data_IF_050905873412
#
_entry.id   IF_050905873412
#
_cell.length_a   1.000
_cell.length_b   1.000
_cell.length_c   1.000
_cell.angle_alpha   90.00
_cell.angle_beta   90.00
_cell.angle_gamma   90.00
#
_symmetry.space_group_name_H-M   'P 1'
#
loop_
_entity.id
_entity.type
_entity.pdbx_description
1 polymer ?
#
# COMPACT_ATOMS: atom_id res chain seq x y z
N UNK A 1 -20.80 2.59 8.21
CA UNK A 1 -19.74 3.49 7.57
C UNK A 1 -20.28 3.45 5.89
N UNK A 2 -20.08 2.14 5.60
CA UNK A 2 -20.35 1.76 3.75
C UNK A 2 -21.81 2.83 3.27
N UNK A 3 -22.27 2.16 4.16
CA UNK A 3 -24.00 2.69 3.36
C UNK A 3 -24.21 3.95 3.35
N UNK A 4 -23.58 4.33 4.17
CA UNK A 4 -23.63 6.41 4.44
C UNK A 4 -22.50 6.48 3.81
N UNK A 5 -21.82 6.59 2.77
CA UNK A 5 -20.64 6.52 2.57
C UNK A 5 -21.69 6.47 0.81
N UNK A 6 -22.03 5.19 1.01
CA UNK A 6 -22.52 4.89 -0.53
C UNK A 6 -23.58 6.13 -1.10
N UNK A 7 -24.54 6.55 0.05
CA UNK A 7 -25.19 7.24 0.01
C UNK A 7 -25.23 8.99 0.07
N UNK A 8 -24.12 9.32 0.63
CA UNK A 8 -23.77 10.53 0.63
C UNK A 8 -22.95 10.96 -0.65
N UNK A 9 -21.84 10.10 -1.02
CA UNK A 9 -20.89 10.60 -1.62
C UNK A 9 -20.94 10.16 -3.25
N UNK A 10 -21.62 8.58 -3.04
CA UNK A 10 -22.15 7.70 -4.47
C UNK A 10 -22.99 8.33 -5.05
N UNK A 11 -24.30 8.30 -4.86
CA UNK A 11 -25.76 8.44 -5.50
C UNK A 11 -26.08 7.44 -5.22
N UNK A 12 -25.65 6.41 -3.99
CA UNK A 12 -26.65 5.19 -3.89
C UNK A 12 -26.49 4.63 -2.94
N UNK A 13 -26.16 3.45 -2.32
CA UNK A 13 -26.55 3.04 -0.91
C UNK A 13 -24.79 1.88 -1.02
N UNK A 14 -25.13 0.58 -0.32
CA UNK A 14 -23.86 -0.06 0.33
C UNK A 14 -24.01 -1.01 -1.23
N UNK A 15 -24.48 -0.56 -2.03
CA UNK A 15 -23.89 -1.70 -3.50
C UNK A 15 -23.28 -0.79 -4.13
N UNK A 16 -23.27 0.25 -4.25
CA UNK A 16 -22.46 1.57 -4.78
C UNK A 16 -21.03 1.34 -3.86
N UNK A 17 -21.24 1.16 -2.98
CA UNK A 17 -19.49 1.11 -1.80
C UNK A 17 -18.95 0.10 -2.60
N UNK A 18 -19.18 -0.68 -2.78
CA UNK A 18 -18.77 -2.07 -2.73
C UNK A 18 -18.03 -2.20 -4.45
N UNK A 19 -18.93 -1.64 -5.48
CA UNK A 19 -18.80 -1.59 -6.56
C UNK A 19 -17.65 -0.18 -6.79
N UNK A 20 -17.37 0.80 -5.78
CA UNK A 20 -16.42 1.50 -5.83
C UNK A 20 -15.28 0.89 -5.44
N UNK A 21 -15.43 -0.03 -4.30
CA UNK A 21 -13.77 -0.93 -3.80
C UNK A 21 -13.63 -1.47 -4.45
N UNK A 22 -14.73 -1.81 -5.50
CA UNK A 22 -13.79 -3.20 -6.98
C UNK A 22 -12.93 -2.04 -7.98
N UNK A 23 -13.93 -0.77 -8.36
CA UNK A 23 -13.28 0.18 -9.20
C UNK A 23 -11.73 0.77 -9.02
N UNK A 24 -11.74 0.88 -7.63
CA UNK A 24 -10.36 1.95 -6.95
C UNK A 24 -9.27 0.48 -6.88
N UNK A 25 -9.77 -0.78 -6.91
CA UNK A 25 -8.74 -1.83 -6.09
C UNK A 25 -8.17 -2.39 -8.25
N UNK A 26 -9.25 -1.85 -9.36
CA UNK A 26 -8.83 -2.40 -10.43
C UNK A 26 -7.69 -1.22 -10.83
N UNK A 27 -8.21 0.57 -10.54
CA UNK A 27 -7.11 1.22 -10.60
C UNK A 27 -5.59 1.01 -10.05
N UNK A 28 -5.85 0.88 -9.12
CA UNK A 28 -4.51 0.51 -7.74
C UNK A 28 -4.15 -0.78 -8.99
N UNK A 29 -4.40 -1.52 -9.84
CA UNK A 29 -3.73 -2.13 -10.50
C UNK A 29 -4.04 -3.93 -9.59
N UNK A 30 -4.95 -4.13 -9.21
CA UNK A 30 -5.41 -5.61 -8.27
C UNK A 30 -6.15 -6.19 -9.39
N UNK A 31 -5.38 -7.48 -10.20
CA UNK A 31 -6.13 -7.92 -10.89
C UNK A 31 -6.90 -9.33 -10.46
N UNK A 32 -6.31 -9.53 -9.36
CA UNK A 32 -7.08 -11.11 -8.24
C UNK A 32 -7.51 -10.59 -7.69
N UNK A 33 -8.37 -9.75 -7.41
CA UNK A 33 -9.09 -9.33 -6.18
C UNK A 33 -10.59 -9.11 -6.75
N UNK A 34 -11.89 -9.47 -5.78
CA UNK A 34 -13.04 -9.22 -5.63
C UNK A 34 -13.38 -8.98 -4.72
N UNK A 35 -14.45 -7.75 -4.67
CA UNK A 35 -15.05 -7.52 -3.15
C UNK A 35 -16.65 -7.54 -3.07
N UNK A 36 -17.34 -8.27 -2.34
CA UNK A 36 -18.83 -8.43 -2.26
C UNK A 36 -19.30 -8.07 -1.25
N UNK A 37 -18.52 -7.43 0.05
CA UNK A 37 -18.71 -6.85 0.67
C UNK A 37 -17.66 -6.04 1.89
N UNK A 38 -18.08 -4.67 2.52
CA UNK A 38 -17.30 -4.24 3.41
C UNK A 38 -16.73 -4.38 4.75
N UNK A 39 -17.68 -5.88 5.00
CA UNK A 39 -16.73 -6.48 6.23
C UNK A 39 -16.08 -7.64 6.59
N UNK A 40 -15.62 -8.34 5.25
CA UNK A 40 -14.51 -9.38 5.00
C UNK A 40 -14.89 -10.21 5.72
N UNK A 41 -15.98 -10.58 5.72
CA UNK A 41 -17.11 -12.06 5.98
C UNK A 41 -16.81 -12.64 4.90
N UNK A 42 -17.03 -13.94 4.51
CA UNK A 42 -17.00 -15.02 4.10
C UNK A 42 -17.95 -15.17 2.84
N UNK A 43 -17.65 -14.57 1.41
CA UNK A 43 -18.15 -14.91 0.74
C UNK A 43 -17.04 -15.68 -0.52
N UNK A 44 -18.10 -16.82 -1.81
CA UNK A 44 -16.93 -17.41 -2.36
C UNK A 44 -16.54 -16.23 -3.55
N UNK A 45 -17.28 -15.56 -3.70
CA UNK A 45 -16.96 -14.14 -4.67
C UNK A 45 -16.04 -13.07 -4.02
N UNK A 46 -15.57 -13.38 -2.37
CA UNK A 46 -14.73 -12.43 -1.91
C UNK A 46 -13.41 -13.17 -1.83
N UNK A 47 -12.23 -12.32 -2.55
CA UNK A 47 -11.11 -13.00 -2.65
C UNK A 47 -10.18 -11.63 -3.08
N UNK A 48 -8.66 -12.39 -2.94
CA UNK A 48 -7.78 -11.56 -2.70
C UNK A 48 -6.45 -12.31 -2.97
N UNK A 49 -5.46 -11.99 -3.52
CA UNK A 49 -4.04 -12.42 -3.52
C UNK A 49 -3.29 -11.40 -2.66
N UNK A 50 -2.01 -11.67 -1.74
CA UNK A 50 -0.86 -11.18 -1.08
C UNK A 50 -0.44 -9.92 -1.77
N UNK A 51 -0.05 -9.56 -2.93
CA UNK A 51 0.34 -8.99 -3.63
C UNK A 51 -0.53 -7.93 -4.04
N UNK A 52 -1.93 -7.84 -4.26
CA UNK A 52 -3.20 -7.17 -4.58
C UNK A 52 -3.48 -6.24 -3.15
N UNK A 53 -3.67 -7.16 -1.84
CA UNK A 53 -3.54 -6.70 -0.68
C UNK A 53 -2.06 -5.97 -0.25
N UNK A 54 -1.07 -5.93 -0.66
CA UNK A 54 0.00 -5.24 -0.48
C UNK A 54 0.19 -3.89 -1.07
N UNK A 55 -0.74 -3.77 -2.89
CA UNK A 55 -0.82 -2.64 -3.03
C UNK A 55 -1.60 -1.73 -2.71
N UNK A 56 -2.97 -2.20 -2.37
CA UNK A 56 -4.16 -1.58 -1.45
C UNK A 56 -3.33 -1.12 -0.27
N UNK A 57 -2.34 -1.56 0.57
CA UNK A 57 -2.26 -1.51 1.82
C UNK A 57 -1.02 0.22 1.25
N UNK A 58 -0.19 0.01 0.58
CA UNK A 58 0.80 0.78 0.50
C UNK A 58 -0.24 2.27 -0.43
N UNK A 59 -1.29 2.31 -1.03
CA UNK A 59 -2.11 3.25 -1.59
C UNK A 59 -2.38 3.61 -0.31
N UNK A 60 -3.27 3.12 0.66
CA UNK A 60 -3.87 3.21 1.64
C UNK A 60 -2.98 4.19 2.97
N UNK A 61 -1.96 3.87 3.28
CA UNK A 61 -0.82 4.30 3.60
C UNK A 61 -0.41 5.79 3.81
N UNK A 62 -0.27 5.67 2.44
CA UNK A 62 -0.34 7.67 1.59
C UNK A 62 -1.27 8.25 2.32
N UNK A 63 -2.16 7.57 2.45
CA UNK A 63 -2.74 8.92 3.28
C UNK A 63 -2.62 8.80 4.72
N UNK A 64 -2.46 10.48 5.26
CA UNK A 64 -1.89 10.36 6.99
C UNK A 64 -3.64 10.35 8.14
N UNK A 65 -4.40 10.85 7.62
CA UNK A 65 -5.84 9.93 8.39
C UNK A 65 -5.87 8.70 8.48
N UNK A 66 -5.58 7.37 7.02
CA UNK A 66 -5.72 6.20 7.51
C UNK A 66 -4.80 5.79 8.31
N UNK A 67 -2.99 6.35 8.21
CA UNK A 67 -2.31 6.50 9.32
C UNK A 67 -2.27 6.44 10.31
N UNK A 68 -2.93 7.17 10.74
CA UNK A 68 -3.36 8.39 12.10
C UNK A 68 -4.44 6.93 12.75
N UNK A 69 -5.62 6.44 11.91
CA UNK A 69 -6.50 5.51 12.70
C UNK A 69 -6.04 4.54 12.64
N UNK A 70 -5.11 3.90 11.99
CA UNK A 70 -4.43 2.16 11.71
C UNK A 70 -3.87 2.63 12.74
N UNK A 71 -2.64 3.32 13.43
CA UNK A 71 -1.73 3.65 14.60
C UNK A 71 -2.29 3.53 15.95
N UNK A 72 -3.63 3.25 15.62
CA UNK A 72 -4.16 4.19 17.25
C UNK A 72 -4.25 3.00 18.12
N UNK A 73 -3.92 2.78 19.16
CA UNK A 73 -3.62 1.45 19.81
C UNK A 73 -5.05 1.56 20.78
N UNK A 74 -5.64 2.70 21.07
CA UNK A 74 -6.94 2.38 21.99
C UNK A 74 -7.61 3.53 22.08
N UNK A 75 -8.59 3.51 21.37
CA UNK A 75 -9.81 4.87 21.13
C UNK A 75 -11.48 4.81 22.11
N UNK A 76 -11.25 5.58 23.07
CA UNK A 76 -12.20 5.82 23.87
C UNK A 76 -13.72 6.27 23.33
N UNK A 77 -14.26 5.63 23.10
CA UNK A 77 -15.61 6.29 22.37
C UNK A 77 -16.86 6.51 23.53
N UNK A 78 -16.98 8.20 23.78
CA UNK A 78 -17.73 8.45 25.06
C UNK A 78 -19.08 8.62 24.54
N UNK A 79 -19.82 7.92 25.71
CA UNK A 79 -21.77 8.35 25.54
C UNK A 79 -22.21 9.01 24.71
N UNK A 80 -23.33 7.98 23.86
CA UNK A 80 -23.75 8.73 22.80
C UNK A 80 -25.90 8.82 23.70
N UNK A 81 -26.46 9.15 22.65
CA UNK A 81 -27.60 8.85 23.03
C UNK A 81 -28.12 7.39 23.09
N UNK A 82 -28.09 6.43 22.45
CA UNK A 82 -28.38 5.09 22.61
C UNK A 82 -27.42 3.82 23.31
N UNK A 83 -25.90 4.34 24.28
CA UNK A 83 -25.19 3.77 24.73
C UNK A 83 -24.82 5.11 25.49
N UNK A 84 -24.82 4.74 27.00
CA UNK A 84 -24.57 5.54 28.19
C UNK A 84 -23.30 5.34 28.28
N UNK A 85 -22.56 4.38 28.27
CA UNK A 85 -21.20 3.84 28.71
C UNK A 85 -20.24 4.16 27.94
N UNK A 86 -19.04 4.63 28.73
CA UNK A 86 -18.23 4.58 27.54
C UNK A 86 -17.68 3.43 27.08
N UNK A 87 -17.16 3.13 25.51
CA UNK A 87 -16.47 2.09 24.98
C UNK A 87 -15.27 2.05 24.72
N UNK A 88 -14.14 1.17 24.85
CA UNK A 88 -12.74 1.33 24.50
C UNK A 88 -12.85 0.00 23.16
N UNK A 89 -11.90 0.54 22.34
CA UNK A 89 -12.13 0.06 21.43
C UNK A 89 -10.19 -0.16 20.87
N UNK A 90 -9.73 -1.44 21.31
CA UNK A 90 -8.44 -1.70 21.67
C UNK A 90 -7.89 -2.46 20.11
N UNK A 91 -6.94 -2.07 19.26
CA UNK A 91 -5.79 -2.39 18.28
C UNK A 91 -5.67 -3.67 18.46
N UNK A 92 -6.12 -4.86 17.53
CA UNK A 92 -5.77 -6.22 17.93
C UNK A 92 -4.53 -6.49 17.12
N UNK A 93 -3.51 -5.80 16.39
CA UNK A 93 -2.53 -5.90 15.81
C UNK A 93 -1.37 -5.62 16.90
N UNK A 94 -0.96 -7.02 17.34
CA UNK A 94 0.15 -7.32 18.17
C UNK A 94 1.64 -6.75 18.04
N UNK A 95 2.19 -6.78 17.18
CA UNK A 95 3.12 -6.22 16.47
C UNK A 95 3.32 -4.51 16.79
N UNK A 96 2.01 -3.77 17.47
CA UNK A 96 2.08 -2.72 17.52
C UNK A 96 2.12 -2.45 18.83
N UNK A 97 1.52 -3.20 19.81
CA UNK A 97 1.62 -2.97 21.55
C UNK A 97 3.34 -3.08 21.88
N UNK A 98 4.03 -2.21 22.76
CA UNK A 98 5.21 -2.29 23.20
C UNK A 98 5.64 -3.37 24.09
N UNK A 99 4.32 -3.69 24.64
CA UNK A 99 4.16 -4.56 25.91
C UNK A 99 3.97 -6.39 25.72
N UNK A 100 3.94 -6.40 24.34
CA UNK A 100 3.65 -7.68 22.92
C UNK A 100 4.55 -8.26 23.01
N UNK A 101 4.61 -9.91 23.26
CA UNK A 101 5.91 -10.48 22.50
C UNK A 101 6.58 -10.35 21.19
N UNK A 102 5.00 -10.12 20.66
CA UNK A 102 5.33 -10.22 19.14
C UNK A 102 5.79 -8.44 18.59
N UNK A 103 5.72 -7.59 19.34
CA UNK A 103 6.32 -5.78 19.08
C UNK A 103 7.43 -5.93 18.12
N UNK A 104 6.90 -5.42 17.08
CA UNK A 104 8.19 -4.60 16.19
C UNK A 104 8.03 -3.06 16.48
N UNK A 105 9.12 -2.95 16.36
CA UNK A 105 9.40 -0.85 16.30
C UNK A 105 8.80 -0.21 15.67
N UNK A 106 9.77 -1.26 13.88
CA UNK A 106 9.17 -0.45 12.59
C UNK A 106 7.94 -0.53 11.89
N UNK A 107 6.90 -1.95 13.05
CA UNK A 107 5.45 -1.32 12.70
C UNK A 107 5.15 -0.44 12.58
N UNK A 108 4.05 0.00 12.15
CA UNK A 108 3.55 1.60 12.22
C UNK A 108 1.75 1.06 12.44
N UNK A 109 1.51 0.31 11.67
CA UNK A 109 0.18 0.47 11.35
C UNK A 109 0.01 -1.16 10.82
N UNK A 110 -1.77 -1.47 10.71
CA UNK A 110 -1.99 -2.66 10.39
C UNK A 110 -3.28 -3.14 10.68
N UNK A 111 -3.54 -4.40 10.30
CA UNK A 111 -5.56 -4.98 9.97
C UNK A 111 -5.25 -6.61 10.43
N UNK A 112 -5.48 -6.83 11.33
CA UNK A 112 -5.97 -8.51 11.50
C UNK A 112 -6.92 -8.84 10.90
N UNK A 113 -7.21 -10.44 10.82
CA UNK A 113 -8.45 -10.59 10.00
C UNK A 113 -8.81 -12.09 10.30
N UNK A 114 -9.79 -12.73 10.39
CA UNK A 114 -10.26 -14.33 10.41
C UNK A 114 -11.40 -14.25 9.92
N UNK A 115 -11.48 -15.52 9.18
CA UNK A 115 -12.51 -16.28 9.21
C UNK A 115 -12.20 -17.97 9.01
N UNK A 116 -12.84 -18.66 9.29
CA UNK A 116 -12.84 -20.15 9.08
C UNK A 116 -12.27 -20.80 7.39
N UNK A 117 -12.53 -20.16 6.51
CA UNK A 117 -11.81 -20.06 5.20
C UNK A 117 -10.92 -19.40 4.87
N UNK A 118 -10.63 -18.45 5.27
CA UNK A 118 -9.63 -17.33 5.04
C UNK A 118 -8.51 -17.61 6.12
N UNK A 119 -8.69 -18.58 7.24
CA UNK A 119 -7.94 -18.36 8.58
C UNK A 119 -6.97 -17.64 9.04
N UNK A 120 -5.92 -16.70 9.45
CA UNK A 120 -5.40 -16.15 10.30
C UNK A 120 -5.11 -15.06 8.80
N UNK A 121 -4.73 -14.05 8.89
CA UNK A 121 -4.86 -12.70 7.85
C UNK A 121 -3.82 -11.68 8.34
N UNK A 122 -2.94 -11.46 7.80
CA UNK A 122 -2.28 -10.30 8.65
C UNK A 122 -1.46 -9.15 7.16
N UNK A 123 -1.92 -8.03 7.88
CA UNK A 123 -1.48 -6.66 7.14
C UNK A 123 -1.13 -6.21 7.53
N UNK A 124 0.56 -5.70 7.69
CA UNK A 124 1.48 -4.71 8.26
C UNK A 124 2.51 -3.81 7.67
N UNK A 125 2.00 -2.58 8.41
CA UNK A 125 2.62 -1.84 7.11
C UNK A 125 3.74 -1.44 8.47
N UNK A 126 5.56 -1.13 7.75
CA UNK A 126 6.52 -0.48 8.59
C UNK A 126 7.00 0.73 8.25
N UNK A 127 8.41 1.12 8.89
CA UNK A 127 9.07 2.00 8.30
C UNK A 127 10.61 1.93 8.81
N UNK A 128 11.61 2.09 8.04
CA UNK A 128 13.04 2.04 8.83
C UNK A 128 14.05 2.08 7.74
N UNK A 129 14.80 2.59 7.40
CA UNK A 129 15.85 2.45 6.50
C UNK A 129 15.67 3.34 5.61
N UNK A 130 14.74 4.46 5.70
CA UNK A 130 14.24 5.45 4.58
C UNK A 130 13.06 4.90 3.93
N UNK A 131 12.45 3.56 4.11
CA UNK A 131 11.95 2.88 3.61
C UNK A 131 10.82 2.86 4.02
N UNK A 132 9.43 2.95 3.44
CA UNK A 132 8.12 2.25 3.90
C UNK A 132 7.70 0.89 3.47
N UNK A 133 6.96 -0.01 4.08
CA UNK A 133 6.95 -1.52 3.06
C UNK A 133 5.94 -2.06 4.05
N UNK A 134 4.68 -2.70 3.10
CA UNK A 134 4.21 -3.41 3.49
C UNK A 134 4.19 -4.67 3.22
N UNK A 135 4.30 -5.63 4.62
CA UNK A 135 3.53 -6.77 4.21
C UNK A 135 2.39 -7.54 4.54
N UNK A 136 2.26 -8.73 3.59
CA UNK A 136 0.79 -9.38 3.87
C UNK A 136 1.16 -10.97 3.72
N UNK A 137 0.62 -11.06 4.63
CA UNK A 137 0.20 -12.67 5.17
C UNK A 137 -0.94 -13.55 5.12
N UNK A 138 -1.47 -14.42 4.30
CA UNK A 138 -2.90 -14.75 3.75
C UNK A 138 -2.93 -16.06 4.10
N UNK A 139 -3.77 -16.65 5.09
CA UNK A 139 -4.12 -18.03 5.08
C UNK A 139 -3.41 -19.05 5.83
N UNK A 140 -3.05 -18.35 6.91
CA UNK A 140 -1.89 -18.90 8.21
C UNK A 140 -2.41 -19.51 9.10
N UNK A 141 -1.64 -19.70 10.36
CA UNK A 141 -2.23 -20.35 11.61
C UNK A 141 -2.25 -19.11 12.77
N UNK A 142 -2.80 -18.62 13.34
CA UNK A 142 -2.45 -17.92 14.71
C UNK A 142 -1.50 -17.00 14.71
N UNK A 143 -0.39 -17.43 15.26
CA UNK A 143 0.61 -16.28 15.63
C UNK A 143 1.69 -16.39 14.99
N UNK A 144 2.01 -17.49 13.38
CA UNK A 144 2.71 -17.52 12.52
C UNK A 144 2.99 -16.32 11.63
N UNK A 145 1.31 -15.93 11.25
CA UNK A 145 1.33 -14.42 10.91
C UNK A 145 2.48 -13.36 11.01
N UNK A 146 2.63 -13.30 12.49
CA UNK A 146 3.81 -12.44 12.91
C UNK A 146 4.90 -12.33 13.07
N UNK A 147 5.66 -13.79 12.87
CA UNK A 147 6.74 -14.14 12.83
C UNK A 147 6.98 -14.25 11.38
N UNK A 148 5.85 -14.54 10.39
CA UNK A 148 6.53 -14.58 9.31
C UNK A 148 6.71 -13.07 9.04
N UNK A 149 5.87 -11.87 9.40
CA UNK A 149 5.77 -10.91 9.34
C UNK A 149 7.24 -10.50 9.38
N UNK A 150 7.35 -10.59 10.51
CA UNK A 150 8.80 -10.23 11.18
C UNK A 150 10.03 -10.29 10.28
N UNK A 151 9.67 -12.21 9.82
CA UNK A 151 11.35 -12.86 9.03
C UNK A 151 10.73 -11.51 8.04
N UNK A 152 10.25 -11.02 6.87
CA UNK A 152 9.96 -10.62 5.73
C UNK A 152 10.67 -9.10 6.10
N UNK A 153 10.29 -8.49 7.39
CA UNK A 153 11.16 -6.96 7.36
C UNK A 153 12.25 -7.18 7.42
N UNK A 154 12.65 -7.88 8.41
CA UNK A 154 13.79 -8.30 8.74
C UNK A 154 15.08 -8.53 7.67
N UNK A 155 14.29 -9.53 6.67
CA UNK A 155 15.17 -9.47 5.71
C UNK A 155 14.89 -8.52 4.63
N UNK A 156 13.98 -7.57 4.05
CA UNK A 156 13.89 -6.19 3.81
C UNK A 156 14.40 -5.20 4.07
N UNK A 157 14.54 -5.04 5.47
CA UNK A 157 15.32 -4.16 5.56
C UNK A 157 16.66 -4.50 5.56
N UNK A 158 17.52 -5.71 5.83
CA UNK A 158 18.79 -6.09 5.87
C UNK A 158 19.37 -5.86 4.44
N UNK A 159 18.31 -5.96 2.95
CA UNK A 159 19.31 -6.49 1.77
C UNK A 159 18.68 -5.35 0.78
N UNK A 160 17.79 -4.67 0.74
CA UNK A 160 17.31 -3.71 0.54
C UNK A 160 17.56 -2.23 0.51
N UNK A 161 17.46 -1.15 -0.22
CA UNK A 161 17.53 -0.11 -0.08
C UNK A 161 16.82 0.91 -0.94
N UNK A 162 16.52 2.21 -0.52
CA UNK A 162 15.74 3.50 -1.51
C UNK A 162 16.99 4.25 -1.93
N UNK A 163 16.71 4.27 -3.30
CA UNK A 163 17.97 4.63 -4.32
C UNK A 163 17.27 6.53 -4.35
N UNK A 164 17.46 7.37 -4.59
CA UNK A 164 16.60 8.75 -4.82
C UNK A 164 16.91 8.70 -6.27
N UNK A 165 15.87 9.07 -7.35
CA UNK A 165 16.17 9.18 -8.40
C UNK A 165 16.82 10.40 -8.79
N UNK A 166 16.62 11.65 -8.21
CA UNK A 166 17.32 12.72 -8.38
C UNK A 166 19.00 12.81 -8.53
N UNK A 167 19.38 11.88 -6.90
CA UNK A 167 20.67 11.93 -6.82
C UNK A 167 21.74 11.44 -7.82
N UNK A 168 20.72 10.18 -8.80
CA UNK A 168 21.45 9.46 -10.25
C UNK A 168 21.31 10.68 -11.28
N UNK A 169 22.84 10.48 -12.11
CA UNK A 169 22.10 11.02 -13.44
C UNK A 169 21.15 10.17 -14.11
N UNK A 170 20.08 11.24 -14.70
CA UNK A 170 18.89 10.76 -15.44
C UNK A 170 19.45 10.81 -16.58
N UNK A 171 18.71 9.53 -16.95
CA UNK A 171 18.79 9.57 -18.32
C UNK A 171 18.70 10.38 -19.15
N UNK A 172 19.29 11.04 -20.29
CA UNK A 172 19.13 12.42 -21.57
C UNK A 172 17.80 12.51 -21.52
N UNK A 173 16.50 11.49 -21.74
CA UNK A 173 15.65 11.30 -21.75
C UNK A 173 14.28 11.73 -20.55
N UNK A 174 14.94 12.00 -19.40
CA UNK A 174 14.32 12.59 -18.46
C UNK A 174 14.50 14.05 -18.05
N UNK A 175 14.03 15.09 -18.30
CA UNK A 175 14.68 16.46 -17.94
C UNK A 175 13.83 16.88 -16.58
N UNK A 176 12.85 16.50 -15.95
CA UNK A 176 12.29 16.47 -14.72
C UNK A 176 11.60 15.27 -13.94
N UNK A 177 11.79 15.08 -12.25
CA UNK A 177 10.35 14.52 -11.84
C UNK A 177 9.58 15.16 -11.26
N UNK A 178 8.04 14.80 -11.16
CA UNK A 178 6.95 15.31 -10.80
C UNK A 178 7.21 15.70 -9.37
N UNK A 179 7.94 14.57 -8.39
CA UNK A 179 7.48 14.84 -7.25
C UNK A 179 9.47 14.49 -6.87
N UNK A 180 9.88 15.47 -5.66
CA UNK A 180 11.26 15.84 -5.16
C UNK A 180 11.78 14.49 -4.48
N UNK A 181 10.81 13.65 -4.08
CA UNK A 181 11.23 12.31 -3.14
C UNK A 181 10.86 10.78 -4.25
N UNK A 182 11.09 10.91 -5.76
CA UNK A 182 11.16 10.03 -6.92
C UNK A 182 12.10 9.11 -6.06
N UNK A 183 11.71 7.75 -6.14
CA UNK A 183 12.61 6.67 -5.65
C UNK A 183 12.33 5.24 -6.08
N UNK A 184 13.38 4.57 -6.44
CA UNK A 184 13.29 3.25 -6.52
C UNK A 184 13.38 1.93 -5.30
N UNK A 185 13.24 1.23 -4.93
CA UNK A 185 14.04 0.03 -3.46
C UNK A 185 14.39 -1.36 -4.82
N UNK A 186 15.88 -1.38 -4.50
CA UNK A 186 16.69 -2.30 -5.20
C UNK A 186 17.44 -3.01 -4.04
N UNK A 187 18.07 -4.14 -4.17
CA UNK A 187 18.98 -4.84 -3.56
C UNK A 187 20.13 -4.05 -2.73
N UNK A 188 20.35 -3.69 -1.77
CA UNK A 188 21.88 -2.88 -1.74
C UNK A 188 22.79 -3.38 -2.40
N UNK A 189 23.20 -1.61 -2.79
CA UNK A 189 25.04 -1.87 -3.61
C UNK A 189 24.57 -2.33 -5.19
N UNK A 190 23.11 -2.05 -5.50
CA UNK A 190 22.54 -1.77 -6.96
C UNK A 190 22.81 -0.63 -7.26
N UNK A 191 23.87 -0.27 -8.56
CA UNK A 191 24.28 0.65 -9.07
C UNK A 191 22.93 0.90 -9.85
N UNK A 192 22.77 2.53 -10.13
CA UNK A 192 21.48 3.25 -11.39
C UNK A 192 21.75 2.29 -12.47
N UNK A 193 23.23 2.34 -12.97
CA UNK A 193 23.34 1.79 -14.79
C UNK A 193 22.57 0.10 -14.73
N UNK A 194 23.00 -0.30 -13.67
CA UNK A 194 21.66 -2.08 -13.62
C UNK A 194 20.36 -1.70 -14.13
N UNK A 195 19.96 -0.35 -13.91
CA UNK A 195 18.29 -0.29 -13.99
C UNK A 195 18.11 -0.43 -15.14
N UNK A 196 17.08 -0.65 -15.78
CA UNK A 196 16.37 -0.61 -17.24
C UNK A 196 15.04 0.56 -17.00
N UNK A 197 14.86 1.21 -17.46
CA UNK A 197 13.70 2.09 -17.56
C UNK A 197 12.67 1.95 -18.74
N UNK A 198 11.42 1.58 -18.72
CA UNK A 198 10.34 1.94 -19.48
C UNK A 198 9.73 3.39 -18.88
N UNK A 199 9.15 4.20 -19.93
CA UNK A 199 7.87 5.15 -20.02
C UNK A 199 6.72 5.15 -21.10
N UNK A 200 5.90 5.10 -20.20
CA UNK A 200 4.63 5.83 -21.19
C UNK A 200 4.07 7.10 -20.74
N UNK A 201 3.65 7.61 -22.07
CA UNK A 201 3.25 9.26 -22.24
C UNK A 201 1.97 9.05 -21.14
N UNK A 202 1.88 9.76 -20.90
CA UNK A 202 0.12 10.13 -19.83
C UNK A 202 -1.04 10.86 -20.67
N UNK A 203 -0.42 11.83 -21.52
CA UNK A 203 -1.51 12.74 -22.57
C UNK A 203 -0.89 12.98 -23.69
N UNK A 204 -0.88 11.83 -24.15
CA UNK A 204 -1.09 11.81 -25.95
C UNK A 204 -0.76 12.97 -26.82
N UNK A 205 -2.30 13.87 -26.28
CA UNK A 205 -2.68 14.85 -26.99
C UNK A 205 -2.19 16.47 -26.38
N UNK A 206 -1.10 16.13 -25.74
CA UNK A 206 -0.31 17.79 -25.49
C UNK A 206 0.77 17.13 -25.01
N UNK A 207 1.24 17.63 -26.30
CA UNK A 207 2.73 17.98 -26.76
C UNK A 207 3.35 19.20 -25.71
N UNK A 208 2.89 19.60 -25.32
CA UNK A 208 3.77 21.24 -24.32
C UNK A 208 3.90 20.51 -22.95
N UNK A 209 3.23 19.20 -22.33
CA UNK A 209 3.28 18.83 -21.51
C UNK A 209 4.12 17.71 -20.78
N UNK A 210 4.56 17.10 -22.50
CA UNK A 210 5.85 15.93 -21.91
C UNK A 210 5.46 15.00 -20.69
N UNK A 211 4.60 14.68 -20.02
CA UNK A 211 4.21 14.29 -19.25
C UNK A 211 4.11 12.56 -19.69
N UNK A 212 5.15 12.01 -19.05
CA UNK A 212 5.23 10.41 -18.51
C UNK A 212 4.98 9.86 -17.06
N UNK A 213 4.79 8.36 -17.22
CA UNK A 213 5.06 7.44 -16.22
C UNK A 213 6.40 6.75 -16.74
N UNK A 214 7.36 6.98 -15.58
CA UNK A 214 8.49 6.23 -15.89
C UNK A 214 8.18 5.01 -14.84
N UNK A 215 8.93 3.53 -15.05
CA UNK A 215 8.73 2.55 -14.55
C UNK A 215 10.43 1.66 -14.58
N UNK A 216 10.83 1.58 -13.87
CA UNK A 216 12.36 1.07 -13.58
C UNK A 216 12.37 -0.54 -13.18
N UNK A 217 13.24 -1.26 -13.88
CA UNK A 217 12.86 -2.36 -13.54
C UNK A 217 14.41 -2.61 -12.69
N UNK A 218 14.84 -3.68 -11.91
CA UNK A 218 15.69 -4.54 -11.67
C UNK A 218 16.13 -6.01 -12.22
N UNK A 219 16.90 -6.53 -13.42
CA UNK A 219 16.59 -7.80 -13.64
C UNK A 219 15.73 -8.49 -13.74
N UNK A 220 14.95 -7.28 -14.50
CA UNK A 220 12.73 -7.27 -15.36
C UNK A 220 12.08 -7.33 -14.28
N UNK A 221 12.58 -7.11 -12.73
CA UNK A 221 11.62 -7.25 -11.82
C UNK A 221 11.49 -5.50 -11.63
N UNK A 222 10.19 -4.91 -11.67
CA UNK A 222 9.93 -3.48 -11.16
C UNK A 222 10.23 -3.18 -9.95
N UNK A 223 11.15 -2.13 -9.75
CA UNK A 223 11.44 -1.67 -8.56
C UNK A 223 11.04 -0.28 -8.38
N UNK A 224 10.23 0.63 -8.97
CA UNK A 224 9.92 1.91 -8.70
C UNK A 224 9.48 2.73 -9.72
N UNK A 225 8.52 3.37 -9.53
CA UNK A 225 7.57 4.28 -10.77
C UNK A 225 7.92 5.76 -10.23
N UNK A 226 7.95 6.60 -11.88
CA UNK A 226 7.75 7.81 -11.09
C UNK A 226 7.14 8.31 -12.24
N UNK A 227 6.57 9.92 -12.23
CA UNK A 227 5.83 10.89 -12.97
C UNK A 227 6.75 11.38 -13.22
N UNK A 228 7.47 11.87 -14.96
CA UNK A 228 8.68 12.78 -14.84
C UNK A 228 8.09 13.47 -16.09
N UNK A 229 8.84 14.31 -16.31
CA UNK A 229 8.81 15.19 -17.86
C UNK A 229 9.63 14.87 -18.49
N UNK A 230 9.43 14.35 -19.84
CA UNK A 230 10.34 14.13 -20.72
C UNK A 230 10.97 14.92 -21.50
N UNK A 231 12.64 15.00 -21.78
CA UNK A 231 13.30 15.41 -22.53
C UNK A 231 12.43 15.96 -23.69
N UNK A 232 12.84 16.81 -24.49
CA UNK A 232 12.49 17.44 -26.20
C UNK A 232 12.84 16.43 -27.21
N UNK A 233 13.83 15.54 -27.24
CA UNK A 233 14.73 14.68 -27.76
C UNK A 233 13.56 13.59 -27.84
N UNK A 234 13.36 13.13 -26.39
CA UNK A 234 12.90 11.55 -26.16
C UNK A 234 11.06 11.60 -26.48
N UNK A 235 10.79 12.90 -26.10
CA UNK A 235 9.45 12.55 -26.76
C UNK A 235 8.95 12.98 -28.59
N UNK A 236 10.03 13.13 -28.98
CA UNK A 236 10.23 12.84 -30.44
C UNK A 236 10.69 11.63 -31.34
N UNK A 237 10.78 10.85 -30.49
CA UNK A 237 10.91 9.35 -30.82
C UNK A 237 10.04 8.74 -30.80
#
# INVERSE_FOLDING_TARGET
VAENVGRQYLQGGYAEFIEEMNRISQELGCTNSHWVNANGLHDEGHYTTAHDMARIAAAAYQNAEFRRLESTLEYRVPPTNLTAEERILDQNHKMLWPENYYYYANAKAGKTGYTDQAKTTLVTMAEGNDMQLAAVVLHTYGVDAYTDTRAMYEYAFANFEKLNLKEWEVSDDIEAFEKEDAYVVVPKGTEFSELESEWTLENENNAKERQAAVTYFYQGHPVGSARTTLSEEAYLE
#
